data_IF_325600136061
#
_entry.id   IF_325600136061
#
_cell.length_a   1.000
_cell.length_b   1.000
_cell.length_c   1.000
_cell.angle_alpha   90.00
_cell.angle_beta   90.00
_cell.angle_gamma   90.00
#
_symmetry.space_group_name_H-M   'P 1'
#
loop_
_entity.id
_entity.type
_entity.pdbx_description
1 polymer ?
#
# COMPACT_ATOMS: atom_id res chain seq x y z
N UNK A 1 -1.96 -5.71 1.56
CA UNK A 1 -2.50 -6.10 2.90
C UNK A 1 -1.46 -4.84 3.42
N UNK A 2 -2.38 -3.34 4.32
CA UNK A 2 -2.27 -2.40 4.60
C UNK A 2 -0.51 -2.85 5.52
N UNK A 3 0.27 -2.29 5.50
CA UNK A 3 1.83 -2.46 6.68
C UNK A 3 1.03 -2.31 8.33
N UNK A 4 -0.11 -1.43 8.55
CA UNK A 4 -1.17 -1.65 9.87
C UNK A 4 -1.76 -3.20 9.46
N UNK A 5 -2.50 -3.55 8.42
CA UNK A 5 -2.89 -5.05 8.82
C UNK A 5 -1.87 -6.14 9.11
N UNK A 6 -0.60 -6.18 8.37
CA UNK A 6 0.87 -6.78 9.07
C UNK A 6 1.03 -6.69 10.57
N UNK A 7 1.30 -5.62 10.53
CA UNK A 7 1.61 -5.18 12.03
C UNK A 7 0.62 -6.13 13.20
N UNK A 8 -0.60 -5.56 13.19
CA UNK A 8 -2.09 -6.23 13.58
C UNK A 8 -1.54 -7.39 13.71
N UNK A 9 -2.31 -8.41 12.82
CA UNK A 9 -1.66 -9.69 12.40
C UNK A 9 -0.33 -10.48 13.16
N UNK A 10 0.89 -9.73 13.41
CA UNK A 10 2.00 -9.92 14.29
C UNK A 10 1.74 -9.71 15.95
N UNK A 11 0.92 -8.73 16.07
CA UNK A 11 0.20 -8.23 17.51
C UNK A 11 -0.29 -9.52 18.12
N UNK A 12 -1.33 -9.95 17.43
CA UNK A 12 -2.66 -11.12 17.91
C UNK A 12 -1.80 -11.71 18.20
N UNK A 13 -0.97 -12.55 17.01
CA UNK A 13 0.00 -13.94 17.06
C UNK A 13 0.56 -14.31 18.13
N UNK A 14 1.44 -13.28 18.54
CA UNK A 14 2.51 -12.81 19.95
C UNK A 14 1.39 -12.75 21.16
N UNK A 15 0.10 -12.25 21.44
CA UNK A 15 -0.68 -11.95 22.27
C UNK A 15 -1.31 -13.64 22.62
N UNK A 16 -1.95 -14.22 21.42
CA UNK A 16 -1.82 -15.70 21.57
C UNK A 16 -0.94 -16.49 22.12
N UNK A 17 0.08 -16.75 21.51
CA UNK A 17 1.61 -17.06 21.91
C UNK A 17 1.54 -17.10 23.49
N UNK A 18 1.76 -15.73 24.37
CA UNK A 18 1.87 -15.56 25.22
C UNK A 18 0.67 -16.01 26.69
N UNK A 19 -0.38 -15.93 25.94
CA UNK A 19 -1.15 -16.45 26.52
C UNK A 19 -1.59 -18.16 26.76
N UNK A 20 -1.41 -18.94 25.65
CA UNK A 20 -0.92 -20.29 25.84
C UNK A 20 0.27 -20.60 26.53
N UNK A 21 1.23 -19.73 26.35
CA UNK A 21 2.59 -20.25 27.31
C UNK A 21 2.80 -19.62 28.56
N UNK A 22 1.90 -19.03 29.20
CA UNK A 22 2.10 -18.93 30.78
C UNK A 22 0.31 -19.17 31.03
N UNK A 23 0.61 -20.14 31.91
CA UNK A 23 -0.75 -20.88 32.52
C UNK A 23 -0.99 -19.78 33.83
N UNK A 24 0.05 -18.83 34.22
CA UNK A 24 -0.41 -18.34 35.60
C UNK A 24 -1.14 -16.88 34.53
N UNK A 25 -1.34 -16.56 33.52
CA UNK A 25 -2.16 -15.70 33.03
C UNK A 25 -3.73 -16.04 33.09
N UNK A 26 -4.68 -15.66 33.65
CA UNK A 26 -6.04 -15.82 33.38
C UNK A 26 -6.44 -15.83 32.23
N UNK A 27 -7.31 -16.80 31.33
CA UNK A 27 -7.42 -16.72 29.93
C UNK A 27 -8.89 -15.56 29.54
N UNK A 28 -9.10 -15.28 30.35
CA UNK A 28 -9.68 -13.82 30.47
C UNK A 28 -9.17 -12.52 30.37
N UNK A 29 -7.85 -12.62 30.74
CA UNK A 29 -7.16 -11.43 30.57
C UNK A 29 -6.62 -11.87 29.34
N UNK A 30 -6.21 -12.69 28.35
CA UNK A 30 -6.25 -12.94 27.15
C UNK A 30 -7.38 -12.83 25.89
N UNK A 31 -8.55 -13.27 26.77
CA UNK A 31 -9.80 -12.97 25.80
C UNK A 31 -10.06 -11.12 25.70
N UNK A 32 -9.82 -10.69 26.82
CA UNK A 32 -9.88 -8.90 26.95
C UNK A 32 -8.96 -8.23 26.30
N UNK A 33 -7.35 -9.07 26.22
CA UNK A 33 -6.71 -8.29 24.92
C UNK A 33 -6.97 -8.76 23.73
N UNK A 34 -7.73 -9.80 23.04
CA UNK A 34 -8.01 -10.13 22.09
C UNK A 34 -8.57 -9.32 21.46
N UNK A 35 -9.96 -8.87 22.33
CA UNK A 35 -11.24 -7.93 22.27
C UNK A 35 -10.78 -6.50 21.84
N UNK A 36 -9.65 -6.34 22.56
CA UNK A 36 -9.32 -4.73 22.44
C UNK A 36 -8.51 -4.80 21.57
N UNK A 37 -7.65 -6.00 20.48
CA UNK A 37 -7.15 -5.62 19.36
C UNK A 37 -7.83 -5.28 18.44
N UNK A 38 -9.29 -6.93 18.54
CA UNK A 38 -9.81 -6.55 16.93
C UNK A 38 -10.73 -5.30 17.14
N UNK A 39 -11.24 -4.67 18.42
CA UNK A 39 -11.77 -3.74 18.42
C UNK A 39 -11.20 -2.88 18.02
N UNK A 40 -10.00 -2.33 18.19
CA UNK A 40 -8.94 -1.16 17.77
C UNK A 40 -9.16 -1.49 16.34
N UNK A 41 -8.62 -2.74 15.86
CA UNK A 41 -8.67 -2.61 14.18
C UNK A 41 -10.00 -2.15 13.44
N UNK A 42 -10.99 -2.23 14.31
CA UNK A 42 -12.45 -2.33 13.11
C UNK A 42 -12.91 -0.76 13.66
N UNK A 43 -12.33 0.08 15.14
CA UNK A 43 -12.57 1.26 15.12
C UNK A 43 -11.53 2.05 13.85
N UNK A 44 -9.96 1.74 13.96
CA UNK A 44 -8.98 2.38 13.24
C UNK A 44 -9.70 2.42 11.61
N UNK A 45 -10.50 1.22 11.38
CA UNK A 45 -10.67 1.02 9.98
C UNK A 45 -11.87 1.60 9.72
N UNK A 46 -12.64 1.54 10.43
CA UNK A 46 -13.73 2.62 10.20
C UNK A 46 -13.61 4.09 10.74
N UNK A 47 -12.55 4.47 11.17
CA UNK A 47 -12.34 5.90 11.25
C UNK A 47 -11.44 6.47 9.82
N UNK A 48 -10.79 5.51 9.47
CA UNK A 48 -10.13 5.74 7.73
C UNK A 48 -10.85 5.92 6.35
N UNK A 49 -11.92 4.70 6.91
CA UNK A 49 -13.18 4.92 5.94
C UNK A 49 -13.92 6.08 6.06
N UNK A 50 -14.37 6.69 7.10
CA UNK A 50 -15.05 7.83 7.59
C UNK A 50 -14.15 8.91 7.38
N UNK A 51 -13.12 9.48 7.82
CA UNK A 51 -12.63 10.70 8.10
C UNK A 51 -11.45 10.89 6.67
N UNK A 52 -11.52 11.78 5.65
CA UNK A 52 -10.45 11.51 4.38
C UNK A 52 -9.36 12.05 5.39
N UNK A 53 -9.27 13.02 6.29
CA UNK A 53 -8.20 13.41 6.77
C UNK A 53 -7.34 12.48 7.85
N UNK A 54 -8.02 11.36 8.67
CA UNK A 54 -7.50 10.52 9.11
C UNK A 54 -6.35 9.33 8.22
N UNK A 55 -7.33 9.40 6.66
CA UNK A 55 -6.49 8.22 5.91
C UNK A 55 -5.37 9.08 5.46
N UNK A 56 -5.52 10.53 5.39
CA UNK A 56 -4.38 11.18 4.59
C UNK A 56 -3.01 11.46 5.72
N UNK A 57 -3.56 11.05 6.59
CA UNK A 57 -2.44 11.31 7.94
C UNK A 57 -1.80 9.59 8.26
N UNK A 58 -2.36 8.75 7.69
CA UNK A 58 -2.27 7.29 8.23
C UNK A 58 -1.66 6.25 6.93
N UNK A 59 -1.85 7.09 5.48
CA UNK A 59 -1.93 6.73 4.62
C UNK A 59 -1.51 7.50 3.15
N UNK A 60 -0.37 7.16 2.69
CA UNK A 60 0.14 7.79 1.27
C UNK A 60 -0.33 7.41 0.27
N UNK A 61 -0.72 8.45 -0.40
CA UNK A 61 -1.64 8.68 -1.88
C UNK A 61 -1.21 8.17 -2.79
N UNK A 62 -1.83 7.21 -3.45
CA UNK A 62 -0.47 6.89 -4.84
C UNK A 62 -0.31 7.96 -5.51
N UNK A 63 0.87 7.65 -6.06
CA UNK A 63 1.55 8.92 -6.91
C UNK A 63 2.22 8.63 -8.18
N UNK A 64 1.86 8.97 -9.59
CA UNK A 64 2.15 9.04 -10.86
C UNK A 64 3.48 8.87 -11.18
N UNK A 65 4.12 8.16 -11.47
CA UNK A 65 5.78 8.27 -11.37
C UNK A 65 6.42 7.98 -13.25
N UNK A 66 5.62 7.50 -14.23
CA UNK A 66 5.29 7.52 -15.44
C UNK A 66 4.50 7.64 -16.31
N UNK A 67 4.13 8.50 -17.51
CA UNK A 67 2.85 8.02 -18.20
C UNK A 67 3.39 8.43 -19.55
N UNK A 68 2.51 7.76 -19.89
CA UNK A 68 2.81 7.75 -21.88
C UNK A 68 4.30 7.85 -22.11
N UNK A 69 5.00 6.32 -21.50
CA UNK A 69 6.70 6.45 -22.04
C UNK A 69 7.46 8.04 -21.09
N UNK A 70 6.54 8.53 -20.34
CA UNK A 70 8.08 9.79 -19.74
C UNK A 70 7.59 9.44 -18.10
N UNK A 71 8.93 9.47 -17.92
CA UNK A 71 9.06 9.65 -16.48
C UNK A 71 8.97 10.97 -15.98
N UNK A 72 8.12 11.36 -14.79
CA UNK A 72 7.97 11.80 -13.74
C UNK A 72 9.21 12.37 -13.03
N UNK A 73 10.27 13.32 -13.43
CA UNK A 73 11.07 13.16 -12.35
C UNK A 73 10.78 14.06 -10.66
N UNK A 74 9.78 14.88 -11.04
CA UNK A 74 9.42 15.78 -10.02
C UNK A 74 8.69 14.72 -8.93
N UNK A 75 8.10 13.76 -9.20
CA UNK A 75 7.31 13.10 -8.25
C UNK A 75 8.37 11.77 -7.87
N UNK A 76 8.81 11.16 -8.75
CA UNK A 76 10.19 10.38 -8.52
C UNK A 76 11.09 11.03 -7.23
N UNK A 77 10.92 12.30 -6.89
CA UNK A 77 12.08 12.92 -6.45
C UNK A 77 11.09 13.23 -5.09
N UNK A 78 10.31 13.79 -4.97
CA UNK A 78 8.52 13.30 -3.86
C UNK A 78 8.58 12.29 -3.07
N UNK A 79 8.66 10.62 -4.13
CA UNK A 79 8.29 9.56 -3.72
C UNK A 79 10.09 8.89 -3.12
N UNK A 80 11.02 9.55 -2.85
CA UNK A 80 12.70 9.05 -3.17
C UNK A 80 12.80 8.03 -4.06
N UNK A 81 11.71 7.71 -4.81
CA UNK A 81 12.20 6.57 -5.80
C UNK A 81 13.52 7.19 -7.00
N UNK A 82 14.19 5.91 -7.43
CA UNK A 82 15.54 6.81 -8.25
C UNK A 82 14.65 5.50 -9.37
N UNK A 83 15.43 6.05 -10.76
CA UNK A 83 15.47 5.69 -11.83
C UNK A 83 15.66 3.67 -12.41
N UNK A 84 16.76 3.09 -11.23
CA UNK A 84 16.94 2.16 -11.19
C UNK A 84 15.97 1.25 -10.84
N UNK A 85 15.37 1.77 -9.79
CA UNK A 85 13.53 1.12 -9.59
C UNK A 85 12.55 1.12 -10.21
N UNK A 86 12.48 2.02 -10.86
CA UNK A 86 11.85 2.07 -12.15
C UNK A 86 12.40 1.20 -12.74
N UNK A 87 13.42 0.79 -13.38
CA UNK A 87 13.83 -0.19 -14.77
C UNK A 87 13.87 -1.78 -13.93
N UNK A 88 13.97 -1.34 -12.62
CA UNK A 88 13.57 -3.24 -12.12
C UNK A 88 12.13 -3.61 -12.22
N UNK A 89 11.05 -2.48 -11.85
CA UNK A 89 9.63 -2.72 -12.09
C UNK A 89 9.35 -3.19 -13.58
N UNK A 90 9.98 -2.23 -14.38
CA UNK A 90 9.89 -2.51 -15.68
C UNK A 90 10.25 -3.91 -16.44
N UNK A 91 11.45 -4.61 -15.73
CA UNK A 91 11.67 -5.67 -15.62
C UNK A 91 10.77 -6.77 -15.43
N UNK A 92 10.64 -6.50 -13.89
CA UNK A 92 9.27 -7.44 -13.32
C UNK A 92 7.74 -7.49 -13.97
N UNK A 93 7.32 -6.92 -15.27
CA UNK A 93 6.33 -6.95 -15.60
C UNK A 93 6.76 -7.28 -16.89
N UNK A 94 8.35 -7.40 -17.47
CA UNK A 94 8.11 -7.95 -18.84
C UNK A 94 8.35 -6.52 -20.03
N UNK A 95 8.34 -5.55 -19.37
CA UNK A 95 8.12 -4.26 -20.67
C UNK A 95 9.35 -4.84 -20.91
N UNK A 96 9.66 -4.32 -22.35
CA UNK A 96 10.59 -4.52 -23.57
C UNK A 96 11.16 -3.21 -23.81
N UNK A 97 9.72 -2.15 -24.16
CA UNK A 97 10.28 -0.82 -24.42
C UNK A 97 9.42 0.17 -23.63
N UNK A 98 9.50 1.41 -22.93
CA UNK A 98 9.26 2.33 -22.65
C UNK A 98 8.05 2.88 -23.13
N UNK A 99 8.07 3.12 -24.16
CA UNK A 99 7.07 3.30 -25.05
C UNK A 99 5.90 2.55 -25.04
N UNK A 100 5.90 1.44 -24.82
CA UNK A 100 4.77 0.01 -24.28
C UNK A 100 4.13 0.92 -22.81
N UNK A 101 4.28 1.41 -22.02
CA UNK A 101 4.13 1.64 -20.66
C UNK A 101 3.44 2.79 -20.66
N UNK A 102 1.63 2.81 -20.50
CA UNK A 102 0.84 4.00 -20.17
C UNK A 102 1.06 4.55 -19.15
N UNK A 103 1.22 4.16 -18.22
CA UNK A 103 1.40 4.10 -16.44
C UNK A 103 2.59 3.37 -15.13
N UNK A 104 3.14 4.15 -14.90
CA UNK A 104 3.82 3.78 -13.56
C UNK A 104 3.31 4.52 -11.71
N UNK A 105 2.70 3.69 -11.56
CA UNK A 105 1.86 4.65 -10.37
C UNK A 105 2.99 3.89 -8.97
N UNK A 106 3.59 4.41 -8.04
CA UNK A 106 3.89 3.88 -6.67
C UNK A 106 1.96 4.14 -5.93
N UNK A 107 2.20 3.08 -5.03
CA UNK A 107 1.25 2.73 -4.77
C UNK A 107 1.27 3.28 -3.30
N UNK A 108 0.15 3.27 -2.55
CA UNK A 108 0.49 3.49 -0.58
C UNK A 108 1.17 2.56 0.10
N UNK A 109 1.05 0.98 -0.51
CA UNK A 109 2.24 0.29 -0.10
C UNK A 109 3.16 0.24 -0.19
N UNK A 110 3.86 1.20 -1.01
CA UNK A 110 5.33 1.13 -1.41
C UNK A 110 5.68 0.49 -2.66
N UNK A 111 4.90 -0.24 -3.17
CA UNK A 111 5.40 -0.96 -4.34
C UNK A 111 4.81 0.22 -5.76
N UNK A 112 5.05 -0.37 -6.82
CA UNK A 112 5.04 0.26 -8.25
C UNK A 112 4.52 -0.69 -9.09
N UNK A 113 3.05 -0.10 -9.30
CA UNK A 113 2.20 -0.77 -10.04
C UNK A 113 2.64 -0.50 -11.62
N UNK A 114 2.89 -1.02 -12.80
CA UNK A 114 3.17 -0.66 -14.06
C UNK A 114 1.87 -1.31 -14.88
N UNK A 115 1.23 -0.61 -15.60
CA UNK A 115 0.31 -0.31 -16.95
C UNK A 115 0.90 -0.59 -18.28
N UNK A 116 1.42 -1.40 -18.85
CA UNK A 116 1.33 -1.70 -20.22
C UNK A 116 0.76 -2.29 -21.10
N UNK A 117 0.98 -1.78 -22.44
CA UNK A 117 0.12 -2.72 -23.32
C UNK A 117 0.71 -2.88 -24.61
N UNK A 118 0.61 -3.97 -25.20
CA UNK A 118 1.63 -4.12 -26.65
C UNK A 118 1.08 -3.09 -27.80
N UNK A 119 -0.67 -2.70 -27.82
CA UNK A 119 -1.20 -2.17 -28.51
C UNK A 119 -1.26 -0.39 -27.77
N UNK A 120 -1.20 0.63 -28.98
CA UNK A 120 -1.61 2.02 -28.32
C UNK A 120 -3.20 1.64 -28.35
N UNK A 121 -3.38 1.83 -26.85
CA UNK A 121 -4.90 1.97 -26.16
C UNK A 121 -4.93 3.00 -25.31
N UNK A 122 -5.78 3.86 -24.93
CA UNK A 122 -5.62 4.56 -24.47
C UNK A 122 -6.46 3.90 -22.70
N UNK A 123 -5.21 4.07 -21.69
CA UNK A 123 -5.91 4.46 -20.31
C UNK A 123 -7.16 4.74 -19.62
N UNK A 124 -8.04 3.88 -19.52
CA UNK A 124 -9.83 3.99 -18.75
C UNK A 124 -8.90 4.94 -17.85
N UNK A 125 -9.56 6.19 -17.64
CA UNK A 125 -9.45 6.85 -16.20
C UNK A 125 -9.49 7.05 -15.04
N UNK A 126 -10.61 5.61 -15.13
CA UNK A 126 -11.12 5.15 -13.84
C UNK A 126 -9.84 4.14 -13.06
N UNK A 127 -9.02 4.17 -14.20
CA UNK A 127 -8.04 3.16 -13.56
C UNK A 127 -6.85 3.98 -12.39
N UNK A 128 -6.85 5.05 -13.33
CA UNK A 128 -6.45 6.39 -12.12
C UNK A 128 -6.55 7.26 -10.91
N UNK A 129 -7.76 7.03 -10.73
CA UNK A 129 -8.46 7.37 -9.79
C UNK A 129 -7.92 7.67 -7.96
N UNK A 130 -7.76 8.45 -8.05
CA UNK A 130 -7.31 8.43 -6.50
C UNK A 130 -5.82 8.77 -6.56
N UNK A 131 -4.87 8.94 -7.94
CA UNK A 131 -3.20 9.40 -7.90
C UNK A 131 -3.37 10.69 -8.45
N UNK A 132 -2.59 10.74 -7.47
CA UNK A 132 -1.40 12.09 -7.29
C UNK A 132 -0.92 12.15 -8.53
N UNK A 133 -0.96 13.37 -9.95
CA UNK A 133 -0.09 13.43 -10.69
C UNK A 133 0.51 14.60 -10.40
N UNK A 134 0.72 15.45 -9.66
CA UNK A 134 1.70 16.57 -9.02
C UNK A 134 1.74 16.69 -7.03
#
# INVERSE_FOLDING_TARGET
MSSFDFASTIAVGSILAAVVMNTDQSILKGGIALVAVIGYQTIFSFAKRKFEWFDALFTNKPMLLMKDGEFLKDNMKKTNVSLEDLYAKLREANVRDTSEVLAMVMESTGDISVIHTDVKDNLASEILTGVRKD
#
